data_IF_607709361333
#
_entry.id   IF_607709361333
#
_cell.length_a   1.000
_cell.length_b   1.000
_cell.length_c   1.000
_cell.angle_alpha   90.00
_cell.angle_beta   90.00
_cell.angle_gamma   90.00
#
_symmetry.space_group_name_H-M   'P 1'
#
loop_
_entity.id
_entity.type
_entity.pdbx_description
1 polymer ?
#
# COMPACT_ATOMS: atom_id res chain seq x y z
N UNK A 1 -22.73 -32.80 62.10
CA UNK A 1 -22.83 -33.41 61.04
C UNK A 1 -22.62 -31.79 59.74
N UNK A 2 -21.50 -31.26 59.58
CA UNK A 2 -21.52 -30.44 58.33
C UNK A 2 -21.37 -30.49 56.60
N UNK A 3 -21.77 -31.02 55.86
CA UNK A 3 -21.07 -31.42 54.68
C UNK A 3 -19.83 -30.17 53.70
N UNK A 4 -18.82 -31.43 53.96
CA UNK A 4 -17.49 -30.43 52.92
C UNK A 4 -17.71 -30.01 51.89
N UNK A 5 -18.48 -28.85 51.42
CA UNK A 5 -18.78 -28.43 50.13
C UNK A 5 -17.94 -27.80 49.88
N UNK A 6 -16.00 -27.79 49.29
CA UNK A 6 -15.08 -26.98 48.95
C UNK A 6 -14.21 -27.59 47.94
N UNK A 7 -14.45 -28.76 47.17
CA UNK A 7 -13.83 -29.15 46.02
C UNK A 7 -14.24 -28.66 44.91
N UNK A 8 -15.58 -28.44 44.16
CA UNK A 8 -16.00 -28.72 43.13
C UNK A 8 -15.97 -26.97 42.33
N UNK A 9 -15.39 -26.40 42.77
CA UNK A 9 -15.45 -24.65 42.47
C UNK A 9 -13.78 -24.08 41.95
N UNK A 10 -12.51 -24.98 42.44
CA UNK A 10 -11.37 -24.56 42.24
C UNK A 10 -11.28 -25.72 40.58
N UNK A 11 -11.69 -26.00 40.16
CA UNK A 11 -11.56 -26.72 39.14
C UNK A 11 -12.37 -26.15 37.97
N UNK A 12 -13.17 -26.01 38.27
CA UNK A 12 -14.34 -25.12 37.00
C UNK A 12 -13.30 -23.70 36.73
N UNK A 13 -12.79 -23.05 37.60
CA UNK A 13 -11.80 -22.43 37.15
C UNK A 13 -10.47 -22.30 36.18
N UNK A 14 -9.78 -23.70 36.75
CA UNK A 14 -9.06 -24.15 35.92
C UNK A 14 -8.85 -24.59 34.80
N UNK A 15 -10.31 -25.33 34.94
CA UNK A 15 -10.89 -25.46 32.89
C UNK A 15 -11.05 -23.99 31.86
N UNK A 16 -11.65 -23.11 32.77
CA UNK A 16 -12.00 -22.06 31.90
C UNK A 16 -11.06 -20.94 31.65
N UNK A 17 -9.70 -20.82 32.60
CA UNK A 17 -8.51 -20.11 32.35
C UNK A 17 -7.69 -21.40 30.81
N UNK A 18 -7.97 -22.42 31.25
CA UNK A 18 -7.48 -23.37 29.96
C UNK A 18 -7.45 -22.74 28.42
N UNK A 19 -9.48 -23.02 28.53
CA UNK A 19 -10.04 -22.33 26.95
C UNK A 19 -9.65 -20.97 26.58
N UNK A 20 -9.18 -19.86 27.59
CA UNK A 20 -8.80 -19.03 26.85
C UNK A 20 -7.34 -18.88 26.37
N UNK A 21 -6.57 -19.53 26.40
CA UNK A 21 -5.35 -19.73 25.99
C UNK A 21 -5.20 -20.61 24.76
N UNK A 22 -6.60 -20.99 24.26
CA UNK A 22 -6.02 -21.65 22.71
C UNK A 22 -6.93 -21.19 21.67
N UNK A 23 -7.22 -19.40 21.96
CA UNK A 23 -7.34 -18.08 21.09
C UNK A 23 -7.37 -17.35 20.95
N UNK A 24 -6.08 -17.55 19.78
CA UNK A 24 -4.90 -16.22 19.34
C UNK A 24 -3.98 -16.66 18.07
N UNK A 25 -3.98 -18.30 17.39
CA UNK A 25 -3.75 -18.14 16.20
C UNK A 25 -4.39 -17.24 15.37
N UNK A 26 -4.15 -16.19 15.53
CA UNK A 26 -4.46 -15.11 13.51
C UNK A 26 -3.48 -15.93 12.74
N UNK A 27 -4.48 -16.10 11.89
CA UNK A 27 -3.58 -16.39 10.51
C UNK A 27 -3.67 -15.14 10.03
N UNK A 28 -2.26 -15.25 9.20
CA UNK A 28 -1.76 -14.35 8.39
C UNK A 28 -2.57 -14.06 7.56
N UNK A 29 -3.16 -12.41 6.97
CA UNK A 29 -3.95 -12.51 6.02
C UNK A 29 -2.46 -12.59 4.92
N UNK A 30 -3.19 -13.45 3.54
CA UNK A 30 -2.60 -13.69 2.51
C UNK A 30 -2.46 -12.59 1.86
N UNK A 31 -0.76 -12.04 1.61
CA UNK A 31 -0.48 -11.48 0.71
C UNK A 31 -0.69 -11.34 -0.61
N UNK A 32 -1.07 -10.48 -1.39
CA UNK A 32 -1.45 -10.63 -2.49
C UNK A 32 0.01 -9.76 -3.33
N UNK A 33 0.58 -10.20 -4.13
CA UNK A 33 1.43 -9.20 -4.91
C UNK A 33 0.76 -9.07 -6.36
N UNK A 34 0.89 -8.08 -7.29
CA UNK A 34 0.57 -8.07 -8.40
C UNK A 34 1.69 -6.97 -9.32
N UNK A 35 2.68 -7.42 -10.35
CA UNK A 35 3.21 -6.46 -10.82
C UNK A 35 2.98 -6.60 -12.15
N UNK A 36 3.15 -5.15 -13.54
CA UNK A 36 3.05 -4.96 -14.20
C UNK A 36 4.71 -6.39 -15.22
N UNK A 37 4.97 -6.49 -14.89
CA UNK A 37 5.38 -7.48 -15.86
C UNK A 37 4.74 -8.60 -16.32
N UNK A 38 3.62 -8.78 -15.76
CA UNK A 38 2.86 -9.89 -16.00
C UNK A 38 2.02 -9.45 -17.12
N UNK A 39 1.72 -8.19 -17.46
CA UNK A 39 1.27 -7.42 -18.47
C UNK A 39 1.75 -7.10 -19.76
N UNK A 40 1.28 -7.19 -20.70
CA UNK A 40 1.87 -6.57 -22.14
C UNK A 40 1.31 -5.09 -22.68
N UNK A 41 0.17 -4.98 -22.19
CA UNK A 41 -0.38 -3.78 -22.70
C UNK A 41 -0.50 -2.61 -21.51
N UNK A 42 -0.81 -1.34 -22.10
CA UNK A 42 -1.25 -0.32 -21.53
C UNK A 42 -2.37 -0.49 -20.71
N UNK A 43 -2.88 -0.92 -21.43
CA UNK A 43 -4.46 -0.95 -21.18
C UNK A 43 -4.73 -1.83 -20.18
N UNK A 44 -4.06 -2.87 -20.10
CA UNK A 44 -4.51 -4.56 -19.13
C UNK A 44 -3.57 -3.83 -17.64
N UNK A 45 -2.14 -2.94 -17.77
CA UNK A 45 -1.71 -2.34 -16.29
C UNK A 45 -3.00 -1.03 -15.91
N UNK A 46 -3.36 -0.58 -16.77
CA UNK A 46 -4.72 0.55 -16.38
C UNK A 46 -5.97 -0.32 -16.05
N UNK A 47 -6.21 -0.86 -16.55
CA UNK A 47 -7.50 -2.34 -16.07
C UNK A 47 -7.01 -2.60 -14.62
N UNK A 48 -5.98 -3.73 -14.64
CA UNK A 48 -5.25 -3.86 -13.11
C UNK A 48 -5.34 -2.91 -11.89
N UNK A 49 -4.88 -1.58 -12.27
CA UNK A 49 -5.22 -0.65 -10.44
C UNK A 49 -6.36 0.03 -10.87
N UNK A 50 -7.12 0.29 -11.62
CA UNK A 50 -8.21 0.41 -11.86
C UNK A 50 -9.41 0.68 -10.54
N UNK A 51 -9.20 -0.81 -9.78
CA UNK A 51 -10.19 -1.30 -8.65
C UNK A 51 -9.69 -0.67 -7.49
N UNK A 52 -7.66 0.04 -7.44
CA UNK A 52 -7.54 0.51 -6.17
C UNK A 52 -7.20 2.26 -6.51
N UNK A 53 -7.10 2.70 -7.53
CA UNK A 53 -6.91 4.48 -7.71
C UNK A 53 -8.68 4.98 -8.46
N UNK A 54 -8.71 5.76 -6.98
CA UNK A 54 -9.85 6.77 -7.45
C UNK A 54 -10.04 7.43 -8.84
N UNK A 55 -9.39 7.25 -9.59
CA UNK A 55 -8.65 8.84 -10.53
C UNK A 55 -8.15 7.47 -11.81
N UNK A 56 -8.62 7.58 -12.74
CA UNK A 56 -7.92 7.37 -14.05
C UNK A 56 -6.55 8.13 -14.32
N UNK A 57 -5.47 7.84 -14.47
CA UNK A 57 -4.23 7.87 -14.55
C UNK A 57 -4.19 8.34 -15.81
N UNK A 58 -3.28 9.58 -16.79
CA UNK A 58 -3.33 9.70 -18.20
C UNK A 58 -2.19 9.61 -18.10
N UNK A 59 -1.18 8.44 -18.74
CA UNK A 59 0.00 8.30 -18.85
C UNK A 59 -0.01 7.59 -20.38
N UNK A 60 1.20 7.44 -20.91
CA UNK A 60 1.65 7.40 -21.99
C UNK A 60 2.36 5.65 -21.90
N UNK A 61 3.03 5.71 -20.85
CA UNK A 61 3.52 4.49 -20.21
C UNK A 61 3.59 4.10 -18.81
N UNK A 62 3.00 3.03 -18.13
CA UNK A 62 2.86 2.48 -16.99
C UNK A 62 3.63 1.59 -16.53
N UNK A 63 4.52 1.45 -15.24
CA UNK A 63 4.56 0.47 -14.27
C UNK A 63 4.30 0.39 -13.09
N UNK A 64 3.94 -0.65 -12.22
CA UNK A 64 3.37 -0.69 -11.12
C UNK A 64 3.67 -2.18 -10.02
N UNK A 65 3.54 -2.21 -9.06
CA UNK A 65 4.12 -3.32 -7.87
C UNK A 65 3.02 -2.55 -7.14
N UNK A 66 1.65 -3.70 -6.73
CA UNK A 66 0.52 -3.55 -6.14
C UNK A 66 1.31 -4.54 -5.14
N UNK A 67 1.19 -4.38 -3.78
CA UNK A 67 0.73 -5.62 -2.57
C UNK A 67 -0.21 -4.99 -1.73
N UNK A 68 -1.23 -6.37 -1.47
CA UNK A 68 -2.18 -5.51 -0.88
C UNK A 68 -2.21 -6.71 0.22
N UNK A 69 -2.74 -6.40 1.23
CA UNK A 69 -3.48 -7.86 2.62
C UNK A 69 -4.39 -7.71 2.39
N UNK A 70 -4.75 -9.58 1.80
CA UNK A 70 -6.33 -9.85 1.57
C UNK A 70 -7.07 -10.49 3.17
N UNK A 71 -7.96 -9.54 3.82
CA UNK A 71 -8.26 -10.67 5.11
C UNK A 71 -9.67 -11.18 4.83
N UNK A 72 -10.09 -11.24 3.47
CA UNK A 72 -11.05 -12.74 3.51
C UNK A 72 -10.65 -13.50 4.09
N UNK A 73 -11.27 -13.74 4.98
CA UNK A 73 -11.89 -15.28 5.16
C UNK A 73 -13.32 -15.02 4.21
N UNK A 74 -13.79 -14.67 3.48
CA UNK A 74 -15.04 -14.84 2.91
C UNK A 74 -15.92 -13.92 3.18
N UNK A 75 -15.79 -12.53 3.58
CA UNK A 75 -16.62 -11.65 4.58
C UNK A 75 -16.55 -10.29 4.11
N UNK A 76 -15.70 -9.67 3.72
CA UNK A 76 -15.58 -8.17 3.08
C UNK A 76 -14.18 -8.21 1.76
N UNK A 77 -15.35 -8.28 0.74
CA UNK A 77 -14.26 -7.69 -0.22
C UNK A 77 -13.73 -6.80 -0.23
N UNK A 78 -12.29 -6.31 -0.19
CA UNK A 78 -11.65 -5.03 -0.61
C UNK A 78 -10.56 -4.82 0.54
N UNK A 79 -9.31 -4.46 -0.45
CA UNK A 79 -7.79 -4.57 0.70
C UNK A 79 -7.85 -3.52 1.98
N UNK A 80 -7.67 -4.14 2.86
CA UNK A 80 -7.67 -3.14 4.57
C UNK A 80 -6.34 -2.35 4.30
N UNK A 81 -5.04 -3.07 3.51
CA UNK A 81 -3.91 -2.77 3.83
C UNK A 81 -3.51 -2.68 2.09
N UNK A 82 -3.15 -1.76 1.61
CA UNK A 82 -2.49 -1.69 0.50
C UNK A 82 -1.38 -0.49 0.26
N UNK A 83 0.02 -0.94 -0.62
CA UNK A 83 1.32 -0.32 -0.52
C UNK A 83 0.80 -0.68 -2.31
N UNK A 84 0.73 0.21 -3.05
CA UNK A 84 1.09 0.87 -4.17
C UNK A 84 1.75 1.29 -4.87
N UNK A 85 3.04 1.01 -5.75
CA UNK A 85 4.21 1.93 -5.90
C UNK A 85 3.75 2.00 -8.16
N UNK A 86 4.11 3.07 -8.07
CA UNK A 86 3.73 3.39 -9.88
C UNK A 86 4.72 4.07 -10.51
N UNK A 87 5.63 3.99 -11.54
CA UNK A 87 6.09 4.37 -11.95
C UNK A 87 5.40 4.98 -13.57
N UNK A 88 5.27 5.81 -14.25
CA UNK A 88 4.51 6.31 -15.40
C UNK A 88 5.14 7.36 -16.42
N UNK A 89 5.64 7.04 -17.63
CA UNK A 89 5.54 8.38 -18.32
C UNK A 89 4.27 9.47 -18.64
N UNK A 90 4.02 10.76 -18.15
CA UNK A 90 3.07 11.32 -18.06
C UNK A 90 3.23 12.39 -19.03
N UNK A 91 2.74 13.17 -19.83
CA UNK A 91 2.35 14.48 -20.93
C UNK A 91 2.62 15.92 -19.65
N UNK A 92 2.91 16.75 -20.03
CA UNK A 92 3.94 17.63 -18.83
C UNK A 92 2.00 18.43 -18.31
N UNK A 93 1.13 18.24 -19.05
CA UNK A 93 0.14 19.39 -18.61
C UNK A 93 -1.12 18.43 -17.94
N UNK A 94 -0.30 16.68 -17.71
CA UNK A 94 -0.95 15.94 -17.27
C UNK A 94 -0.68 15.95 -15.58
N UNK A 95 -0.03 16.97 -15.05
CA UNK A 95 0.94 16.89 -14.21
C UNK A 95 -0.08 17.22 -12.59
N UNK A 96 -0.83 18.26 -12.91
CA UNK A 96 -2.16 18.66 -12.15
C UNK A 96 -3.05 17.20 -11.76
N UNK A 97 -3.14 16.56 -12.62
CA UNK A 97 -3.98 15.41 -12.42
C UNK A 97 -3.20 14.28 -11.48
N UNK A 98 -2.35 14.16 -11.63
CA UNK A 98 -1.24 13.72 -10.73
C UNK A 98 -1.09 14.29 -9.40
N UNK A 99 -1.15 15.18 -9.50
CA UNK A 99 -0.70 16.09 -8.35
C UNK A 99 -2.18 16.81 -7.62
N UNK A 100 -3.15 16.40 -8.15
CA UNK A 100 -4.23 16.50 -7.52
C UNK A 100 -4.55 15.98 -5.66
N UNK A 101 -5.01 16.87 -4.74
CA UNK A 101 -5.00 17.05 -3.44
C UNK A 101 -3.35 16.78 -2.51
N UNK A 102 -2.11 16.94 -3.44
CA UNK A 102 -1.10 17.34 -3.04
C UNK A 102 -0.57 18.52 -2.78
N UNK A 103 0.50 18.97 -2.33
CA UNK A 103 1.34 20.38 -2.15
C UNK A 103 2.95 19.93 -2.50
N UNK A 104 3.31 20.75 -2.85
CA UNK A 104 5.15 20.53 -2.92
C UNK A 104 5.66 20.35 -2.10
N UNK A 105 6.56 19.40 -1.38
CA UNK A 105 7.48 19.54 -0.59
C UNK A 105 8.85 19.53 -0.57
N UNK A 106 9.33 21.18 -0.76
CA UNK A 106 11.03 21.93 -0.34
C UNK A 106 11.76 20.75 -0.31
N UNK A 107 11.83 20.07 0.36
CA UNK A 107 12.74 19.26 1.60
C UNK A 107 13.72 18.34 0.43
N UNK A 108 14.29 18.38 -0.31
CA UNK A 108 15.65 17.11 -1.26
C UNK A 108 15.24 15.54 0.15
N UNK A 109 15.59 15.73 1.34
CA UNK A 109 15.74 14.98 2.50
C UNK A 109 14.61 13.87 2.26
N UNK A 110 13.16 14.40 2.16
CA UNK A 110 12.13 13.75 2.54
C UNK A 110 11.99 13.02 0.87
N UNK A 111 13.01 13.21 -0.31
CA UNK A 111 12.62 12.59 -1.95
C UNK A 111 13.27 11.17 -1.91
N UNK A 112 15.06 10.96 -0.80
CA UNK A 112 15.44 9.94 -0.58
C UNK A 112 14.78 8.62 -0.52
N UNK A 113 14.47 9.34 1.04
CA UNK A 113 13.66 8.13 1.59
C UNK A 113 12.60 7.64 0.39
N UNK A 114 11.76 7.92 0.20
CA UNK A 114 10.88 7.93 -1.07
C UNK A 114 11.18 6.73 -2.18
N UNK A 115 12.55 7.51 -2.84
CA UNK A 115 13.76 6.19 -3.75
C UNK A 115 13.75 5.22 -2.95
N UNK A 116 13.96 4.50 -1.94
CA UNK A 116 14.78 3.50 -1.24
C UNK A 116 13.70 2.45 -1.63
N UNK A 117 12.16 2.48 -2.06
CA UNK A 117 11.40 1.72 -2.42
C UNK A 117 10.98 1.18 -3.62
N UNK A 118 11.73 1.59 -4.42
CA UNK A 118 11.30 1.81 -5.71
C UNK A 118 12.54 0.88 -6.37
N UNK A 119 12.80 -0.43 -6.83
CA UNK A 119 14.17 -0.91 -7.58
C UNK A 119 13.91 -0.29 -8.72
N UNK A 120 12.86 -0.01 -9.47
CA UNK A 120 12.50 0.47 -11.04
C UNK A 120 13.60 2.24 -10.71
N UNK A 121 13.56 2.99 -9.63
CA UNK A 121 14.07 4.09 -9.32
C UNK A 121 15.43 4.22 -8.97
N UNK A 122 15.90 3.05 -8.69
CA UNK A 122 17.56 2.76 -8.40
C UNK A 122 18.55 2.89 -9.59
N UNK A 123 17.68 3.03 -10.76
CA UNK A 123 18.46 3.31 -12.20
C UNK A 123 18.64 4.90 -12.44
N UNK A 124 17.21 5.07 -12.02
CA UNK A 124 17.21 6.29 -12.81
C UNK A 124 17.88 7.23 -11.70
N UNK A 125 18.83 7.36 -11.57
CA UNK A 125 20.14 7.53 -11.00
C UNK A 125 19.98 9.35 -10.28
N UNK A 126 21.52 9.58 -9.82
CA UNK A 126 21.83 10.80 -9.33
C UNK A 126 21.90 12.15 -9.34
N UNK A 127 21.08 12.09 -11.04
CA UNK A 127 21.29 13.70 -11.49
C UNK A 127 20.46 14.19 -11.99
N UNK A 128 19.22 13.29 -11.53
CA UNK A 128 17.99 14.00 -12.26
C UNK A 128 16.97 15.22 -10.90
N UNK A 129 16.42 16.16 -11.20
CA UNK A 129 15.77 16.93 -10.23
C UNK A 129 15.00 16.70 -10.19
N UNK A 130 14.56 16.23 -8.74
CA UNK A 130 12.63 15.65 -8.65
C UNK A 130 11.86 16.62 -7.62
N UNK A 131 10.62 17.14 -8.15
CA UNK A 131 9.92 17.33 -6.98
C UNK A 131 9.09 16.39 -5.92
N UNK A 132 8.84 17.00 -4.87
CA UNK A 132 8.21 15.64 -4.14
C UNK A 132 7.07 16.88 -3.77
N UNK A 133 5.72 16.11 -4.10
CA UNK A 133 4.02 16.39 -3.91
C UNK A 133 4.00 15.36 -3.15
N UNK A 134 3.61 15.83 -1.55
CA UNK A 134 2.93 14.77 -0.88
C UNK A 134 1.11 15.06 -0.29
N UNK A 135 0.18 14.30 0.25
CA UNK A 135 -0.88 14.81 0.74
C UNK A 135 -0.84 14.75 2.16
N UNK A 136 -1.86 15.97 2.36
CA UNK A 136 -1.63 16.22 3.72
C UNK A 136 -1.66 15.31 5.23
N UNK A 137 -2.03 14.10 4.81
CA UNK A 137 -2.22 12.43 5.65
C UNK A 137 -1.48 11.45 4.95
N UNK A 138 -0.31 12.18 4.24
CA UNK A 138 0.58 11.53 3.41
C UNK A 138 0.35 9.87 3.00
N UNK A 139 -1.06 9.56 2.71
CA UNK A 139 -1.82 8.41 1.89
C UNK A 139 -1.15 8.79 0.13
N UNK A 140 -0.75 9.78 -0.12
CA UNK A 140 -0.25 9.81 -1.63
C UNK A 140 0.90 10.41 -1.54
N UNK A 141 2.07 9.99 -2.41
CA UNK A 141 3.43 10.69 -2.25
C UNK A 141 3.93 10.63 -3.92
N UNK A 142 4.10 11.54 -4.45
CA UNK A 142 4.79 11.59 -5.68
C UNK A 142 5.82 12.75 -5.69
N UNK A 143 7.11 11.43 -6.89
CA UNK A 143 7.96 12.47 -7.27
C UNK A 143 7.57 12.54 -8.50
N UNK A 144 8.20 13.71 -9.27
CA UNK A 144 8.29 14.26 -10.62
C UNK A 144 9.42 14.72 -10.69
N UNK A 145 9.80 14.03 -12.34
CA UNK A 145 10.64 14.77 -12.94
C UNK A 145 10.61 15.18 -13.95
N UNK A 146 10.75 16.58 -14.21
CA UNK A 146 10.20 17.50 -15.81
C UNK A 146 11.34 17.27 -16.26
N UNK A 147 12.60 16.80 -16.28
CA UNK A 147 13.51 16.27 -17.46
C UNK A 147 13.50 15.47 -18.11
N UNK A 148 12.68 14.29 -17.69
CA UNK A 148 12.13 12.72 -18.12
C UNK A 148 10.93 12.66 -18.18
N UNK A 149 9.96 13.73 -18.11
CA UNK A 149 8.21 13.35 -17.90
C UNK A 149 7.78 12.23 -17.20
N UNK A 150 8.67 11.82 -16.19
CA UNK A 150 8.42 10.92 -15.22
C UNK A 150 7.85 11.18 -14.05
N UNK A 151 6.96 10.37 -13.75
CA UNK A 151 6.27 10.04 -12.51
C UNK A 151 6.56 8.68 -11.51
N UNK A 152 6.99 8.99 -10.07
CA UNK A 152 6.95 7.69 -9.44
C UNK A 152 6.19 8.11 -8.44
N UNK A 153 4.74 7.17 -8.14
CA UNK A 153 3.40 7.63 -7.27
C UNK A 153 3.14 6.70 -6.39
N UNK A 154 3.23 6.61 -5.26
CA UNK A 154 2.95 5.70 -4.45
C UNK A 154 1.16 6.02 -3.80
N UNK A 155 0.62 5.37 -3.12
CA UNK A 155 -0.41 5.01 -2.64
C UNK A 155 -0.57 4.46 -1.43
N UNK A 156 -0.71 4.83 0.01
CA UNK A 156 -1.02 3.79 1.20
C UNK A 156 -2.15 3.79 1.94
N UNK A 157 -2.39 3.16 2.66
CA UNK A 157 -4.03 3.65 3.10
C UNK A 157 -3.71 2.99 4.91
N UNK A 158 -2.95 3.26 5.12
CA UNK A 158 -2.49 3.56 6.67
C UNK A 158 -3.42 4.30 7.55
#
# INVERSE_FOLDING_TARGET
MTPNIRCSSFMALLVLLAICSLTGCTKKAPVVRLNSSAMTTLAEKQAALAPYLTCQLPCTDLDFSLVYHDPSNDRLPGPLYYDICVAADIAPDELATWTAGTSLVPDAEAVRECFAFSTLATNLSATVEWQLYQSADRSKTILYSADNDLVLARWTSD
#
